data_IF_128871042742
#
_entry.id   IF_128871042742
#
_cell.length_a   1.000
_cell.length_b   1.000
_cell.length_c   1.000
_cell.angle_alpha   90.00
_cell.angle_beta   90.00
_cell.angle_gamma   90.00
#
_symmetry.space_group_name_H-M   'P 1'
#
loop_
_entity.id
_entity.type
_entity.pdbx_description
1 polymer ?
#
# COMPACT_ATOMS: atom_id res chain seq x y z
N UNK A 1 -27.46 84.07 71.32
CA UNK A 1 -26.89 82.62 71.89
C UNK A 1 -25.78 82.66 70.92
N UNK A 2 -25.14 82.49 71.48
CA UNK A 2 -23.84 82.11 70.90
C UNK A 2 -23.36 79.88 70.85
N UNK A 3 -24.02 79.35 69.78
CA UNK A 3 -23.58 77.91 70.01
C UNK A 3 -22.19 77.69 70.28
N UNK A 4 -21.91 76.73 71.40
CA UNK A 4 -20.61 76.20 71.41
C UNK A 4 -20.62 75.11 70.71
N UNK A 5 -19.50 75.46 69.75
CA UNK A 5 -18.99 74.48 68.86
C UNK A 5 -18.27 73.41 69.86
N UNK A 6 -18.17 72.62 70.23
CA UNK A 6 -17.50 71.59 69.99
C UNK A 6 -16.56 71.22 69.34
N UNK A 7 -14.84 71.57 69.38
CA UNK A 7 -14.24 71.07 68.66
C UNK A 7 -13.81 70.38 68.54
N UNK A 8 -14.29 69.06 68.15
CA UNK A 8 -13.90 67.62 68.28
C UNK A 8 -12.27 67.35 67.41
N UNK A 9 -11.04 68.24 68.35
CA UNK A 9 -9.85 67.38 67.86
C UNK A 9 -9.42 66.06 67.44
N UNK A 10 -10.30 65.03 68.16
CA UNK A 10 -10.10 63.82 67.55
C UNK A 10 -10.29 63.63 66.20
N UNK A 11 -11.16 63.71 65.39
CA UNK A 11 -12.39 63.79 64.29
C UNK A 11 -10.95 64.78 63.18
N UNK A 12 -10.41 65.59 63.69
CA UNK A 12 -9.43 66.23 63.11
C UNK A 12 -8.16 65.64 62.83
N UNK A 13 -8.11 65.07 64.09
CA UNK A 13 -6.69 64.20 63.85
C UNK A 13 -6.51 62.82 63.01
N UNK A 14 -7.44 61.90 63.28
CA UNK A 14 -8.24 60.92 62.53
C UNK A 14 -8.27 61.40 61.00
N UNK A 15 -9.24 62.40 60.58
CA UNK A 15 -8.90 62.99 58.98
C UNK A 15 -7.65 63.36 58.88
N UNK A 16 -6.88 63.77 59.24
CA UNK A 16 -5.34 64.65 59.46
C UNK A 16 -4.52 62.77 59.06
N UNK A 17 -4.43 61.77 60.25
CA UNK A 17 -3.53 60.88 59.84
C UNK A 17 -4.20 59.89 58.53
N UNK A 18 -5.67 59.80 57.79
CA UNK A 18 -6.04 59.46 56.83
C UNK A 18 -5.49 60.01 55.85
N UNK A 19 -5.58 61.28 55.74
CA UNK A 19 -4.35 61.91 54.36
C UNK A 19 -3.13 61.94 54.16
N UNK A 20 -2.41 61.84 55.40
CA UNK A 20 -0.91 61.19 55.48
C UNK A 20 -0.74 59.80 55.18
N UNK A 21 -1.72 58.73 55.46
CA UNK A 21 -1.69 57.48 54.70
C UNK A 21 -2.51 56.96 53.36
N UNK A 22 -2.72 57.93 52.45
CA UNK A 22 -2.69 57.62 51.48
C UNK A 22 -1.28 57.42 50.50
N UNK A 23 -0.84 56.61 50.81
CA UNK A 23 0.11 56.61 50.10
C UNK A 23 0.14 56.23 48.45
N UNK A 24 0.88 57.22 47.55
CA UNK A 24 0.91 57.13 46.47
C UNK A 24 1.34 55.92 45.44
N UNK A 25 0.86 54.41 46.31
CA UNK A 25 1.48 53.29 46.22
C UNK A 25 0.36 52.00 45.17
N UNK A 26 -0.70 52.07 44.96
CA UNK A 26 -1.59 51.43 44.67
C UNK A 26 -1.74 51.41 43.25
N UNK A 27 -1.47 52.36 42.46
CA UNK A 27 -1.65 53.03 41.13
C UNK A 27 -0.46 52.50 40.40
N UNK A 28 1.03 52.77 41.26
CA UNK A 28 1.96 52.37 40.85
C UNK A 28 2.39 50.63 40.71
N UNK A 29 2.11 50.58 42.03
CA UNK A 29 1.71 48.96 42.15
C UNK A 29 1.36 47.78 41.18
N UNK A 30 -0.35 48.60 40.99
CA UNK A 30 -0.96 48.14 39.56
C UNK A 30 -0.20 48.51 38.76
N UNK A 31 0.33 49.29 37.71
CA UNK A 31 0.75 49.44 36.96
C UNK A 31 2.24 48.21 36.55
N UNK A 32 2.96 48.06 37.84
CA UNK A 32 4.41 47.07 37.90
C UNK A 32 3.40 46.18 37.77
N UNK A 33 2.69 45.37 38.18
CA UNK A 33 1.83 44.19 38.60
C UNK A 33 1.39 43.89 37.15
N UNK A 34 0.75 44.95 36.09
CA UNK A 34 0.34 44.75 34.76
C UNK A 34 1.30 44.97 33.98
N UNK A 35 2.68 45.53 34.32
CA UNK A 35 3.77 45.28 33.16
C UNK A 35 4.63 44.15 32.92
N UNK A 36 4.46 43.65 34.79
CA UNK A 36 5.34 42.08 35.11
C UNK A 36 4.02 40.95 34.23
N UNK A 37 2.86 41.38 34.25
CA UNK A 37 2.04 40.07 33.44
C UNK A 37 2.09 40.11 32.11
N UNK A 38 1.88 41.40 31.68
CA UNK A 38 2.34 41.33 30.18
C UNK A 38 3.50 40.72 29.51
N UNK A 39 4.59 41.09 30.57
CA UNK A 39 5.49 40.64 30.08
C UNK A 39 6.13 39.16 29.99
N UNK A 40 5.56 38.58 30.87
CA UNK A 40 5.30 37.04 31.08
C UNK A 40 4.09 36.12 30.07
N UNK A 41 3.05 37.24 29.38
CA UNK A 41 1.88 36.70 28.55
C UNK A 41 2.50 36.86 27.17
N UNK A 42 3.67 37.68 26.56
CA UNK A 42 4.51 37.45 25.99
C UNK A 42 5.35 36.62 25.33
N UNK A 43 6.07 36.34 26.74
CA UNK A 43 7.10 35.49 26.75
C UNK A 43 6.22 33.96 26.30
N UNK A 44 5.69 33.44 26.71
CA UNK A 44 4.39 32.82 26.97
C UNK A 44 3.97 32.30 24.86
N UNK A 45 3.33 33.79 24.60
CA UNK A 45 3.06 33.70 23.54
C UNK A 45 4.22 33.49 22.71
N UNK A 46 5.02 34.37 22.68
CA UNK A 46 6.34 34.48 21.73
C UNK A 46 7.21 32.73 22.10
N UNK A 47 6.90 31.81 22.75
CA UNK A 47 7.57 30.64 22.94
C UNK A 47 6.63 29.26 22.48
N UNK A 48 5.16 29.87 22.48
CA UNK A 48 4.13 28.44 21.53
C UNK A 48 4.93 27.85 20.71
N UNK A 49 5.35 28.99 19.34
CA UNK A 49 5.22 28.20 17.81
C UNK A 49 6.62 27.78 17.99
N UNK A 50 8.18 27.77 18.84
CA UNK A 50 9.13 26.98 18.61
C UNK A 50 8.37 25.79 19.63
N UNK A 51 7.77 25.75 20.29
CA UNK A 51 7.27 23.93 20.87
C UNK A 51 6.16 23.39 20.58
N UNK A 52 5.57 24.04 19.32
CA UNK A 52 4.72 23.68 18.35
C UNK A 52 5.52 22.50 17.33
N UNK A 53 6.67 23.79 16.93
CA UNK A 53 7.57 22.80 15.79
C UNK A 53 8.48 21.79 16.42
N UNK A 54 8.85 22.23 17.43
CA UNK A 54 9.63 20.91 18.40
C UNK A 54 8.58 19.46 18.56
N UNK A 55 7.26 19.55 18.96
CA UNK A 55 6.55 18.94 18.89
C UNK A 55 5.83 17.64 17.60
N UNK A 56 6.03 18.73 16.61
CA UNK A 56 5.20 18.62 15.17
C UNK A 56 6.30 17.50 14.54
N UNK A 57 7.37 18.15 14.93
CA UNK A 57 8.94 17.64 14.09
C UNK A 57 9.14 16.40 14.47
N UNK A 58 8.41 15.93 16.23
CA UNK A 58 8.83 14.21 17.09
C UNK A 58 7.82 13.35 16.38
N UNK A 59 6.20 14.33 15.91
CA UNK A 59 5.39 12.96 15.83
C UNK A 59 5.52 12.61 14.08
N UNK A 60 6.08 14.12 13.18
CA UNK A 60 6.40 13.36 11.88
C UNK A 60 7.40 12.30 11.80
N UNK A 61 8.51 12.58 12.96
CA UNK A 61 9.60 11.34 13.11
C UNK A 61 9.10 9.69 13.48
N UNK A 62 8.06 10.19 14.20
CA UNK A 62 7.48 8.78 14.77
C UNK A 62 6.71 8.04 13.69
N UNK A 63 5.78 8.95 12.94
CA UNK A 63 5.14 8.53 11.72
C UNK A 63 6.20 8.06 10.45
N UNK A 64 6.87 8.60 10.04
CA UNK A 64 7.80 8.36 8.93
C UNK A 64 8.23 6.84 9.49
N UNK A 65 8.70 6.97 10.37
CA UNK A 65 8.96 5.81 11.44
C UNK A 65 8.24 4.39 11.06
N UNK A 66 6.85 5.16 11.32
CA UNK A 66 5.80 3.47 11.19
C UNK A 66 5.55 3.41 9.66
N UNK A 67 5.77 4.15 8.70
CA UNK A 67 5.86 4.62 7.58
C UNK A 67 7.02 3.38 6.35
N UNK A 68 7.65 3.38 7.38
CA UNK A 68 8.92 3.00 7.29
C UNK A 68 8.97 1.35 7.02
N UNK A 69 8.48 0.97 8.37
CA UNK A 69 8.38 -0.58 8.78
C UNK A 69 6.71 -0.89 8.06
N UNK A 70 6.11 -0.31 7.85
CA UNK A 70 5.09 -0.89 6.89
C UNK A 70 5.02 -1.27 5.43
N UNK A 71 6.31 -0.20 4.88
CA UNK A 71 6.65 -0.33 3.69
C UNK A 71 7.49 -2.00 3.68
N UNK A 72 8.19 -1.99 4.41
CA UNK A 72 9.40 -3.08 4.48
C UNK A 72 8.47 -4.60 4.87
N UNK A 73 7.36 -4.51 5.54
CA UNK A 73 6.30 -5.84 5.45
C UNK A 73 5.58 -6.06 4.55
N UNK A 74 5.10 -4.45 3.77
CA UNK A 74 4.50 -4.92 2.30
C UNK A 74 5.23 -5.42 1.38
N UNK A 75 6.67 -4.94 1.32
CA UNK A 75 7.44 -5.60 0.12
C UNK A 75 7.56 -6.98 0.64
N UNK A 76 8.01 -7.42 2.16
CA UNK A 76 7.86 -8.96 2.18
C UNK A 76 6.56 -9.63 1.89
N UNK A 77 5.46 -9.34 2.54
CA UNK A 77 4.04 -9.91 1.71
C UNK A 77 4.08 -10.16 0.24
N UNK A 78 4.62 -8.55 -0.60
CA UNK A 78 4.77 -8.84 -1.87
C UNK A 78 5.12 -9.75 -2.26
N UNK A 79 6.42 -10.25 -2.28
CA UNK A 79 7.99 -11.13 -2.28
C UNK A 79 6.37 -12.81 -2.07
N UNK A 80 6.16 -12.80 -0.80
CA UNK A 80 5.69 -13.79 -0.01
C UNK A 80 4.42 -14.17 -0.92
N UNK A 81 3.98 -13.84 -1.67
CA UNK A 81 2.77 -13.43 -2.33
C UNK A 81 3.40 -13.84 -3.74
N UNK A 82 4.23 -13.52 -4.45
CA UNK A 82 4.87 -14.24 -5.53
C UNK A 82 5.24 -15.51 -5.60
N UNK A 83 6.17 -15.85 -4.49
CA UNK A 83 6.47 -16.77 -4.48
C UNK A 83 5.53 -18.39 -4.20
N UNK A 84 4.57 -17.62 -3.47
CA UNK A 84 3.20 -18.49 -3.10
C UNK A 84 2.83 -18.27 -4.61
N UNK A 85 2.35 -17.65 -5.32
CA UNK A 85 2.32 -17.82 -6.80
C UNK A 85 3.43 -19.28 -7.78
N UNK A 86 4.34 -18.85 -7.64
CA UNK A 86 5.14 -19.87 -8.57
C UNK A 86 5.08 -21.32 -7.73
N UNK A 87 4.99 -21.03 -6.39
CA UNK A 87 4.81 -22.66 -5.78
C UNK A 87 3.16 -22.89 -5.82
N UNK A 88 2.24 -22.19 -6.87
CA UNK A 88 1.02 -23.06 -6.91
C UNK A 88 1.01 -23.35 -8.00
N UNK A 89 1.68 -22.67 -9.18
CA UNK A 89 2.20 -23.34 -10.63
C UNK A 89 3.34 -24.37 -10.38
N UNK A 90 4.19 -24.95 -9.42
CA UNK A 90 4.65 -26.13 -9.13
C UNK A 90 3.46 -27.16 -9.04
N UNK A 91 3.00 -26.63 -7.48
CA UNK A 91 1.73 -27.58 -7.18
C UNK A 91 1.19 -28.12 -8.21
N UNK A 92 0.94 -27.27 -9.25
CA UNK A 92 -0.42 -27.57 -10.53
C UNK A 92 0.88 -28.70 -11.59
N UNK A 93 1.44 -28.43 -11.74
CA UNK A 93 2.26 -28.93 -12.36
C UNK A 93 2.82 -30.51 -11.68
N UNK A 94 2.83 -30.18 -10.67
CA UNK A 94 3.52 -31.55 -9.93
C UNK A 94 1.97 -32.93 -9.92
N UNK A 95 1.04 -31.89 -9.59
CA UNK A 95 -0.58 -32.55 -9.84
C UNK A 95 -1.06 -33.28 -10.89
N UNK A 96 -0.31 -32.29 -12.10
CA UNK A 96 -0.61 -32.84 -13.47
C UNK A 96 0.34 -34.24 -13.50
N UNK A 97 1.41 -34.19 -13.29
CA UNK A 97 2.76 -35.47 -13.27
C UNK A 97 2.48 -36.67 -12.21
N UNK A 98 1.26 -36.41 -11.25
CA UNK A 98 0.90 -37.24 -10.29
C UNK A 98 -0.84 -38.24 -10.85
N UNK A 99 -1.24 -37.27 -11.36
CA UNK A 99 -2.40 -37.68 -12.12
C UNK A 99 -2.26 -38.64 -13.52
N UNK A 100 -1.43 -38.28 -13.77
CA UNK A 100 -1.46 -39.02 -15.29
C UNK A 100 -0.37 -40.29 -14.86
N UNK A 101 -0.99 -41.35 -15.79
CA UNK A 101 -0.38 -42.94 -15.83
C UNK A 101 0.85 -42.76 -16.07
N UNK A 102 1.06 -41.91 -17.59
CA UNK A 102 2.24 -41.85 -18.36
C UNK A 102 3.17 -40.76 -18.34
N UNK A 103 4.32 -40.99 -18.23
CA UNK A 103 5.62 -40.01 -18.00
C UNK A 103 5.16 -38.29 -19.07
N UNK A 104 4.23 -37.10 -18.82
CA UNK A 104 4.17 -36.64 -19.49
C UNK A 104 5.76 -35.79 -20.44
N UNK A 105 7.01 -36.21 -19.40
CA UNK A 105 7.96 -35.42 -20.02
C UNK A 105 8.57 -35.25 -21.07
N UNK A 106 8.40 -36.65 -22.03
CA UNK A 106 9.09 -36.64 -22.78
C UNK A 106 8.06 -36.66 -24.44
N UNK A 107 6.38 -36.18 -24.17
CA UNK A 107 5.27 -35.82 -24.27
C UNK A 107 5.54 -33.88 -24.72
N UNK A 108 5.79 -33.68 -23.43
CA UNK A 108 5.95 -31.96 -23.58
C UNK A 108 7.44 -31.62 -24.19
N UNK A 109 8.77 -32.44 -23.83
CA UNK A 109 9.75 -31.99 -25.18
C UNK A 109 9.60 -32.02 -26.51
N UNK A 110 8.58 -33.37 -26.73
CA UNK A 110 8.34 -33.31 -28.27
C UNK A 110 7.71 -32.07 -28.81
N UNK A 111 6.55 -31.46 -28.15
CA UNK A 111 5.18 -30.54 -28.04
C UNK A 111 6.16 -28.93 -28.26
N UNK A 112 6.88 -28.75 -27.34
CA UNK A 112 8.19 -27.92 -27.12
C UNK A 112 8.47 -27.41 -28.51
N UNK A 113 9.48 -28.79 -29.10
CA UNK A 113 10.25 -28.80 -30.18
C UNK A 113 8.87 -28.31 -31.86
N UNK A 114 7.84 -28.72 -31.71
CA UNK A 114 6.80 -29.33 -32.16
C UNK A 114 5.60 -27.63 -32.49
N UNK A 115 5.82 -26.48 -31.43
CA UNK A 115 5.10 -25.31 -31.44
C UNK A 115 6.10 -24.33 -32.16
N UNK A 116 5.40 -23.99 -32.63
CA UNK A 116 5.79 -22.52 -33.73
C UNK A 116 6.57 -21.71 -32.76
N UNK A 117 7.23 -20.33 -33.06
CA UNK A 117 7.87 -19.26 -32.17
C UNK A 117 6.41 -18.13 -32.07
N UNK A 118 7.05 -17.97 -30.78
CA UNK A 118 5.72 -17.16 -30.09
C UNK A 118 4.53 -17.90 -29.97
N UNK A 119 4.08 -18.89 -30.10
CA UNK A 119 3.11 -19.69 -29.53
C UNK A 119 2.62 -19.94 -28.15
N UNK A 120 1.92 -19.52 -27.40
CA UNK A 120 1.45 -19.28 -25.92
C UNK A 120 0.74 -20.99 -25.76
N UNK A 121 1.29 -21.69 -24.82
CA UNK A 121 0.29 -22.60 -24.26
C UNK A 121 -0.49 -22.31 -23.11
N UNK A 122 -1.66 -22.18 -23.18
CA UNK A 122 -2.23 -21.96 -22.06
C UNK A 122 -3.20 -23.16 -21.30
N UNK A 123 -3.05 -24.13 -21.85
CA UNK A 123 -3.63 -25.59 -20.97
C UNK A 123 -3.14 -26.64 -21.21
N UNK A 124 -2.41 -27.66 -20.99
CA UNK A 124 -2.20 -28.78 -21.19
C UNK A 124 -2.68 -30.13 -19.90
N UNK A 125 -3.39 -30.77 -20.43
CA UNK A 125 -3.61 -31.84 -20.14
C UNK A 125 -3.54 -33.11 -20.70
N UNK A 126 -3.04 -34.34 -19.61
CA UNK A 126 -2.69 -35.77 -19.88
C UNK A 126 -3.56 -36.75 -19.42
N UNK A 127 -4.60 -37.14 -19.77
CA UNK A 127 -5.22 -38.67 -19.41
C UNK A 127 -5.11 -39.50 -20.02
N UNK A 128 -4.39 -40.76 -19.51
CA UNK A 128 -4.27 -41.69 -20.08
C UNK A 128 -3.75 -41.68 -21.63
N UNK A 129 -4.71 -41.79 -22.54
CA UNK A 129 -4.11 -41.60 -23.96
C UNK A 129 -4.33 -40.22 -24.73
N UNK A 130 -5.58 -39.17 -23.65
CA UNK A 130 -5.79 -38.36 -24.54
C UNK A 130 -5.36 -36.87 -23.89
N UNK A 131 -4.50 -36.32 -24.20
CA UNK A 131 -4.00 -34.93 -24.25
C UNK A 131 -4.81 -33.61 -25.17
N UNK A 132 -6.02 -33.06 -23.68
CA UNK A 132 -6.31 -31.93 -24.24
C UNK A 132 -5.08 -30.48 -23.98
N UNK A 133 -5.12 -29.92 -25.25
CA UNK A 133 -4.04 -28.85 -25.46
C UNK A 133 -4.79 -27.27 -26.00
N UNK A 134 -4.64 -26.30 -25.42
CA UNK A 134 -4.60 -25.28 -25.48
C UNK A 134 -3.87 -24.31 -25.95
N UNK A 135 -3.67 -23.93 -27.17
CA UNK A 135 -2.59 -22.91 -27.64
C UNK A 135 -3.30 -21.88 -28.17
N UNK A 136 -2.26 -20.37 -27.64
CA UNK A 136 -2.69 -19.42 -28.35
C UNK A 136 -1.41 -18.95 -29.50
N UNK A 137 -1.73 -18.50 -30.88
CA UNK A 137 -1.01 -18.69 -32.20
C UNK A 137 -1.17 -17.04 -32.79
N UNK A 138 -0.28 -16.61 -32.79
CA UNK A 138 -0.12 -15.03 -33.17
C UNK A 138 -0.53 -14.98 -34.81
N UNK A 139 -0.14 -15.91 -35.62
CA UNK A 139 -0.75 -15.98 -36.77
C UNK A 139 -1.18 -16.85 -37.79
N UNK A 140 -2.24 -16.64 -38.16
CA UNK A 140 -2.88 -18.40 -39.30
C UNK A 140 -1.75 -19.13 -39.77
N UNK A 141 -1.06 -18.71 -40.39
CA UNK A 141 0.25 -19.40 -40.51
C UNK A 141 0.75 -20.13 -40.01
N UNK A 142 0.97 -19.76 -38.93
CA UNK A 142 1.52 -20.43 -37.37
C UNK A 142 0.34 -21.88 -37.00
N UNK A 143 -0.93 -21.97 -37.46
CA UNK A 143 -2.20 -22.65 -37.01
C UNK A 143 -1.46 -24.12 -38.11
N UNK A 144 -1.49 -23.46 -39.43
CA UNK A 144 -1.57 -24.46 -40.58
C UNK A 144 0.18 -25.36 -40.27
N UNK A 145 1.09 -24.74 -39.85
CA UNK A 145 2.44 -25.53 -39.35
C UNK A 145 2.49 -25.99 -37.92
N UNK A 146 1.14 -25.40 -37.10
CA UNK A 146 1.10 -26.13 -35.98
C UNK A 146 0.53 -28.19 -36.14
N UNK A 147 -1.08 -27.50 -36.89
CA UNK A 147 -1.09 -28.49 -37.91
C UNK A 147 -0.57 -29.49 -38.39
N UNK A 148 0.41 -29.49 -39.11
CA UNK A 148 1.29 -30.44 -40.13
C UNK A 148 2.50 -31.22 -39.52
N UNK A 149 2.78 -30.27 -38.10
CA UNK A 149 3.69 -30.39 -37.38
C UNK A 149 2.94 -31.82 -36.59
N UNK A 150 1.53 -31.79 -35.74
CA UNK A 150 1.23 -32.28 -34.78
C UNK A 150 0.79 -33.62 -35.71
N UNK A 151 0.80 -33.91 -36.83
CA UNK A 151 0.25 -34.58 -37.67
C UNK A 151 1.90 -35.52 -38.43
N UNK A 152 2.58 -35.06 -38.76
CA UNK A 152 3.40 -35.69 -38.98
C UNK A 152 4.33 -36.28 -37.70
N UNK A 153 3.84 -35.69 -36.80
CA UNK A 153 4.49 -35.74 -35.76
C UNK A 153 4.71 -37.85 -35.43
N UNK A 154 3.82 -38.18 -35.83
CA UNK A 154 3.77 -39.62 -35.47
C UNK A 154 2.91 -40.42 -34.23
N UNK A 155 2.56 -39.26 -33.42
CA UNK A 155 2.31 -39.35 -31.62
C UNK A 155 0.93 -39.43 -31.91
N UNK A 156 0.30 -38.53 -32.38
CA UNK A 156 -1.20 -38.67 -32.18
C UNK A 156 -1.97 -39.35 -33.68
N UNK A 157 -2.99 -40.42 -33.04
CA UNK A 157 -3.92 -40.87 -34.08
C UNK A 157 -4.92 -39.92 -35.10
N UNK A 158 -5.43 -38.99 -34.10
CA UNK A 158 -6.45 -38.24 -34.81
C UNK A 158 -6.09 -37.11 -34.44
N UNK A 159 -5.44 -35.87 -35.36
CA UNK A 159 -5.66 -34.55 -35.11
C UNK A 159 -7.07 -33.79 -35.91
N UNK A 160 -7.84 -33.15 -34.89
CA UNK A 160 -9.12 -33.07 -35.69
C UNK A 160 -9.01 -31.17 -35.84
N UNK A 161 -9.22 -30.26 -36.53
CA UNK A 161 -9.28 -28.80 -36.77
C UNK A 161 -10.33 -28.60 -37.22
N UNK A 162 -11.61 -28.20 -36.16
CA UNK A 162 -12.69 -28.03 -36.53
C UNK A 162 -12.54 -27.13 -37.76
N UNK A 163 -11.94 -25.30 -37.15
CA UNK A 163 -12.35 -23.81 -37.67
C UNK A 163 -10.92 -23.42 -37.52
N UNK A 164 -10.36 -22.86 -38.66
CA UNK A 164 -8.95 -22.07 -38.47
C UNK A 164 -9.61 -20.37 -38.87
N UNK A 165 -9.11 -19.31 -38.02
CA UNK A 165 -9.65 -18.40 -38.84
C UNK A 165 -8.28 -17.73 -39.36
N UNK A 166 -8.84 -17.36 -40.53
CA UNK A 166 -7.74 -16.89 -41.37
C UNK A 166 -7.35 -14.99 -41.28
N UNK A 167 -8.24 -14.63 -40.19
CA UNK A 167 -7.51 -13.10 -39.62
C UNK A 167 -6.48 -13.17 -38.97
N UNK A 168 -5.73 -11.86 -39.17
CA UNK A 168 -4.45 -11.51 -38.92
C UNK A 168 -4.50 -10.90 -37.30
N UNK A 169 -5.35 -11.79 -36.54
CA UNK A 169 -5.30 -11.85 -34.65
C UNK A 169 -4.39 -13.12 -34.15
N UNK A 170 -4.56 -12.74 -32.80
CA UNK A 170 -4.09 -14.24 -32.12
C UNK A 170 -5.48 -15.18 -32.06
N UNK A 171 -5.46 -16.29 -32.24
CA UNK A 171 -5.99 -17.37 -32.27
C UNK A 171 -6.04 -18.02 -31.43
N UNK A 172 -6.67 -18.87 -30.10
CA UNK A 172 -6.82 -19.43 -29.46
C UNK A 172 -7.30 -20.86 -30.19
N UNK A 173 -6.63 -21.71 -30.16
CA UNK A 173 -6.94 -23.29 -30.53
C UNK A 173 -6.99 -24.42 -29.21
N UNK A 174 -7.88 -25.21 -28.98
CA UNK A 174 -8.01 -26.13 -27.76
C UNK A 174 -8.03 -27.83 -28.97
N UNK A 175 -7.19 -28.09 -28.75
CA UNK A 175 -7.04 -29.38 -29.09
C UNK A 175 -7.29 -30.17 -28.64
N UNK A 176 -7.82 -31.84 -28.54
CA UNK A 176 -8.18 -32.61 -28.44
C UNK A 176 -7.42 -34.15 -28.78
N UNK A 177 -6.18 -34.09 -28.22
CA UNK A 177 -5.45 -35.70 -28.93
C UNK A 177 -5.64 -36.53 -28.40
N UNK A 178 -5.79 -37.92 -29.42
CA UNK A 178 -5.37 -39.23 -28.69
C UNK A 178 -3.85 -39.90 -29.21
N UNK A 179 -3.07 -39.78 -28.09
CA UNK A 179 -1.80 -40.37 -28.39
C UNK A 179 -2.25 -42.36 -28.92
N UNK A 180 -1.12 -42.38 -29.70
CA UNK A 180 -1.22 -44.29 -29.90
C UNK A 180 -0.62 -44.75 -29.37
#
# INVERSE_FOLDING_TARGET
MKEKREFNFAQRWIEGQARESESPSKLKTQALTWGIGGLVFLGVIGSTPWLWEYKLSRDLIVVEDKISLLREISNQVSQLKTLKSKVEEQEKLQNLMKTSTRDPGPILEKLKNTLPIGAVVNSFSLQENNVSLSVSLPTPVDVARLWVSLRDSGMFLVVDIQTVSLKDQTQTMNFNLTLK
#
